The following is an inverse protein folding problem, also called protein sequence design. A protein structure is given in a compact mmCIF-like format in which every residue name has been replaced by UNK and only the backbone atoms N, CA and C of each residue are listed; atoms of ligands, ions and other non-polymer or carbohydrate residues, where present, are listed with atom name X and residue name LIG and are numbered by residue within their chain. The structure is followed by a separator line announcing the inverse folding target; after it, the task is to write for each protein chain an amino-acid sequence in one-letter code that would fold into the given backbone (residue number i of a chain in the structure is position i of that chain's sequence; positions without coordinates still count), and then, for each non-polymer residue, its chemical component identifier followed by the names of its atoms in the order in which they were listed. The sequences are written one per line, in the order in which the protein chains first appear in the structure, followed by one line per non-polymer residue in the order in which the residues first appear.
data_IF_090214052842
#
_entry.id   IF_090214052842
#
_cell.length_a   1.000
_cell.length_b   1.000
_cell.length_c   1.000
_cell.angle_alpha   90.00
_cell.angle_beta   90.00
_cell.angle_gamma   90.00
#
_symmetry.space_group_name_H-M   'P 1'
#
loop_
_entity.id
_entity.type
_entity.pdbx_description
1 polymer ?
#
# COMPACT_ATOMS: atom_id res chain seq x y z
N UNK A 1 18.21 15.24 7.77
CA UNK A 1 17.78 14.43 8.57
C UNK A 1 17.76 13.55 6.98
N UNK A 2 18.15 12.40 6.79
CA UNK A 2 18.19 10.98 6.06
C UNK A 2 17.26 10.10 5.92
N UNK A 3 16.46 9.83 4.60
CA UNK A 3 15.69 8.69 5.02
C UNK A 3 16.33 7.68 4.27
N UNK A 4 16.19 6.88 4.68
CA UNK A 4 16.51 5.07 4.10
C UNK A 4 14.90 4.75 4.37
N UNK A 5 15.51 3.73 2.93
CA UNK A 5 13.94 2.75 2.53
C UNK A 5 14.23 1.31 1.87
N UNK A 6 13.70 0.35 2.11
CA UNK A 6 13.37 -0.63 1.26
C UNK A 6 11.73 -1.68 1.15
N UNK A 7 11.78 -2.22 0.27
CA UNK A 7 10.59 -2.83 -0.41
C UNK A 7 10.92 -4.13 -0.41
N UNK A 8 10.08 -4.89 0.31
CA UNK A 8 10.12 -6.75 -0.20
C UNK A 8 8.84 -7.13 -0.15
N UNK A 9 8.90 -8.46 -1.28
CA UNK A 9 7.70 -8.56 -1.33
C UNK A 9 7.75 -9.68 -1.98
N UNK A 10 6.40 -10.55 -1.88
CA UNK A 10 6.27 -11.77 -2.92
C UNK A 10 4.61 -12.35 -3.06
N UNK A 11 4.67 -12.93 -4.26
CA UNK A 11 3.12 -13.43 -4.41
C UNK A 11 2.98 -14.12 -3.70
N UNK A 12 1.50 -14.78 -3.69
CA UNK A 12 0.77 -15.69 -2.99
C UNK A 12 1.25 -17.18 -3.76
N UNK A 13 1.88 -18.13 -2.61
CA UNK A 13 1.94 -19.28 -3.25
C UNK A 13 1.14 -19.84 -4.26
N UNK A 14 1.94 -20.00 -5.43
CA UNK A 14 1.57 -20.99 -6.87
C UNK A 14 1.08 -19.94 -7.61
N UNK A 15 1.28 -18.35 -7.50
CA UNK A 15 1.04 -17.71 -8.83
C UNK A 15 2.15 -17.12 -9.38
N UNK A 16 2.25 -16.71 -10.46
CA UNK A 16 3.68 -15.97 -10.99
C UNK A 16 3.73 -15.30 -10.57
N UNK A 17 5.12 -14.60 -10.88
CA UNK A 17 5.19 -13.02 -10.85
C UNK A 17 4.34 -11.51 -11.49
N UNK A 18 4.08 -12.14 -12.74
CA UNK A 18 3.20 -11.71 -13.18
C UNK A 18 1.35 -11.47 -13.28
N UNK A 19 0.93 -12.38 -11.95
CA UNK A 19 -0.29 -12.26 -11.35
C UNK A 19 0.27 -11.66 -9.61
N UNK A 20 1.11 -10.79 -9.40
CA UNK A 20 1.60 -10.48 -8.43
C UNK A 20 -0.09 -9.16 -8.65
N UNK A 21 -0.35 -8.96 -7.45
CA UNK A 21 -1.44 -7.81 -7.68
C UNK A 21 -1.33 -6.56 -6.68
N UNK A 22 -0.23 -6.60 -5.56
CA UNK A 22 0.06 -5.75 -4.85
C UNK A 22 1.22 -4.78 -5.66
N UNK A 23 0.68 -3.40 -5.48
CA UNK A 23 1.92 -2.24 -5.49
C UNK A 23 2.09 -1.74 -4.78
N UNK A 24 3.49 -0.87 -4.76
CA UNK A 24 4.29 -0.20 -4.02
C UNK A 24 4.98 0.75 -4.75
N UNK A 25 5.38 2.32 -4.20
CA UNK A 25 6.05 3.40 -4.71
C UNK A 25 6.85 4.32 -3.31
N UNK A 26 8.00 4.60 -3.27
CA UNK A 26 8.61 4.83 -4.82
C UNK A 26 9.22 2.72 -4.62
N UNK A 27 10.06 2.94 -5.87
CA UNK A 27 10.96 1.73 -6.12
C UNK A 27 12.64 1.92 -5.37
N UNK A 28 12.86 2.68 -4.80
CA UNK A 28 14.16 3.08 -4.37
C UNK A 28 13.95 4.29 -3.20
N UNK A 29 14.57 4.34 -2.25
CA UNK A 29 15.15 5.48 -1.31
C UNK A 29 14.40 6.75 -2.22
N UNK A 30 13.42 7.64 -1.91
CA UNK A 30 13.17 8.87 -2.62
C UNK A 30 14.26 10.35 -2.49
N UNK A 31 14.68 10.55 -3.00
CA UNK A 31 15.02 11.95 -3.03
C UNK A 31 14.56 12.90 -2.38
N UNK A 32 14.56 14.14 -1.06
CA UNK A 32 13.86 15.29 -0.37
C UNK A 32 13.32 15.91 -1.44
N UNK A 33 11.96 16.33 -1.46
CA UNK A 33 11.76 16.98 -2.56
C UNK A 33 11.10 18.06 -1.70
N UNK A 34 11.62 19.02 -1.15
CA UNK A 34 11.14 20.27 -0.78
C UNK A 34 11.07 19.93 0.98
N UNK A 35 11.94 19.32 1.34
CA UNK A 35 11.81 18.58 2.77
C UNK A 35 10.50 17.24 2.98
N UNK A 36 10.48 16.73 1.65
CA UNK A 36 9.17 15.77 1.74
C UNK A 36 9.61 14.62 1.36
N UNK A 37 9.09 13.27 1.98
CA UNK A 37 9.71 11.91 1.16
C UNK A 37 8.31 11.41 1.52
N UNK A 38 8.13 10.29 0.21
CA UNK A 38 7.01 9.55 0.26
C UNK A 38 6.98 8.12 -0.21
N UNK A 39 5.90 7.62 0.32
CA UNK A 39 5.84 6.14 0.20
C UNK A 39 4.38 5.81 0.07
N UNK A 40 3.74 4.19 -0.51
CA UNK A 40 3.31 4.31 -1.03
C UNK A 40 2.77 2.75 -1.16
N UNK A 41 1.69 1.89 -0.74
CA UNK A 41 1.66 0.72 -0.78
C UNK A 41 0.02 0.48 -1.05
N UNK A 42 -0.13 -0.91 -1.98
CA UNK A 42 -1.67 -0.89 -2.42
C UNK A 42 -1.85 -2.33 -3.09
N UNK A 43 -2.84 -3.04 -2.39
CA UNK A 43 -3.36 -4.05 -2.77
C UNK A 43 -4.44 -4.62 -3.69
N UNK A 44 -3.95 -4.79 -4.63
CA UNK A 44 -5.19 -5.16 -5.88
C UNK A 44 -5.65 -6.27 -5.54
N UNK A 45 -7.52 -6.20 -5.82
CA UNK A 45 -8.05 -6.46 -5.32
C UNK A 45 -8.57 -7.78 -6.42
N UNK A 46 -7.85 -9.36 -5.90
CA UNK A 46 -7.74 -10.03 -6.74
C UNK A 46 -9.23 -10.57 -7.46
N UNK A 47 -10.70 -10.57 -7.05
CA UNK A 47 -11.81 -10.48 -7.33
C UNK A 47 -11.81 -9.51 -9.03
N UNK A 48 -11.13 -8.77 -9.05
CA UNK A 48 -11.06 -7.20 -10.55
C UNK A 48 -9.94 -7.55 -11.57
N UNK A 49 -10.47 -7.22 -12.15
CA UNK A 49 -9.72 -7.26 -13.31
C UNK A 49 -8.66 -6.74 -13.60
N UNK A 50 -7.83 -6.37 -13.77
CA UNK A 50 -6.55 -5.07 -13.99
C UNK A 50 -6.35 -4.35 -12.54
N UNK A 51 -6.58 -5.42 -11.31
CA UNK A 51 -6.32 -4.68 -10.60
C UNK A 51 -5.03 -4.38 -9.81
N UNK A 52 -4.09 -5.16 -10.55
CA UNK A 52 -2.49 -4.78 -10.44
C UNK A 52 -1.87 -3.14 -11.16
N UNK A 53 -2.23 -3.12 -11.95
CA UNK A 53 -2.16 -2.10 -12.63
C UNK A 53 -2.97 -0.97 -12.17
N UNK A 54 -4.14 -0.57 -11.68
CA UNK A 54 -4.88 0.12 -11.14
C UNK A 54 -4.49 0.39 -9.46
N UNK A 55 -3.44 -0.56 -8.70
CA UNK A 55 -3.07 -0.35 -7.61
C UNK A 55 -1.80 0.16 -8.15
N UNK A 56 -0.93 0.01 -9.04
CA UNK A 56 0.62 0.79 -9.66
C UNK A 56 0.31 2.21 -10.00
N UNK A 57 -0.88 3.01 -10.04
CA UNK A 57 -1.53 3.78 -10.67
C UNK A 57 -1.48 4.78 -9.51
N UNK A 58 -2.86 4.01 -8.55
CA UNK A 58 -2.66 4.78 -7.34
C UNK A 58 -1.44 4.74 -6.60
N UNK A 59 -0.49 4.23 -6.34
CA UNK A 59 0.49 4.53 -5.52
C UNK A 59 1.72 5.56 -5.87
N UNK A 60 1.89 5.42 -7.16
CA UNK A 60 2.56 6.58 -8.07
C UNK A 60 1.74 7.81 -7.99
N UNK A 61 0.25 7.93 -8.30
CA UNK A 61 -0.92 9.23 -8.19
C UNK A 61 -0.52 9.89 -6.69
N UNK A 62 0.19 9.24 -5.69
CA UNK A 62 0.30 9.37 -4.72
C UNK A 62 1.58 10.06 -4.28
N UNK A 63 2.51 9.38 -4.39
CA UNK A 63 3.90 9.73 -4.28
C UNK A 63 4.18 10.90 -5.07
N UNK A 64 3.82 10.92 -6.38
CA UNK A 64 4.14 12.06 -7.00
C UNK A 64 3.55 13.79 -7.01
N UNK A 65 2.27 13.37 -6.06
CA UNK A 65 1.68 14.66 -5.72
C UNK A 65 2.46 15.60 -4.95
N UNK A 66 2.94 17.05 -5.17
CA UNK A 66 3.12 17.80 -4.27
C UNK A 66 2.38 18.53 -3.38
N UNK A 67 0.87 18.14 -3.38
CA UNK A 67 0.22 18.73 -2.46
C UNK A 67 0.32 18.38 -0.98
N UNK A 68 0.28 18.99 0.26
CA UNK A 68 0.00 18.66 1.69
C UNK A 68 -0.80 17.39 1.78
N UNK A 69 -0.46 16.25 2.56
CA UNK A 69 -1.16 14.90 2.27
C UNK A 69 -2.99 15.50 3.68
N UNK A 70 -3.72 15.44 2.73
CA UNK A 70 -5.09 15.68 3.87
C UNK A 70 -6.30 14.48 3.32
N UNK A 71 -7.40 14.67 3.61
CA UNK A 71 -8.27 14.17 3.05
C UNK A 71 -9.10 14.27 1.82
N UNK A 72 -8.65 16.02 1.65
CA UNK A 72 -9.19 16.71 0.54
C UNK A 72 -8.27 16.22 -0.57
N UNK A 73 -7.16 16.37 -0.44
CA UNK A 73 -6.40 16.07 -1.29
C UNK A 73 -5.75 15.00 -1.71
N UNK A 74 -6.15 13.19 -0.67
CA UNK A 74 -6.10 12.26 -1.27
C UNK A 74 -7.24 12.07 -1.82
N UNK A 75 -8.92 12.30 -1.92
CA UNK A 75 -9.66 12.43 -2.83
C UNK A 75 -9.37 13.37 -4.19
N UNK A 76 -8.50 14.21 -4.75
CA UNK A 76 -8.53 14.62 -5.76
C UNK A 76 -7.49 13.84 -6.06
N UNK A 77 -6.10 13.47 -5.64
CA UNK A 77 -5.23 12.30 -5.75
C UNK A 77 -6.11 10.62 -6.59
N UNK A 78 -6.56 10.68 -6.21
CA UNK A 78 -7.64 9.39 -6.69
C UNK A 78 -8.22 9.97 -7.70
N UNK A 79 -8.65 10.78 -7.58
CA UNK A 79 -9.44 11.36 -9.03
C UNK A 79 -8.96 11.92 -9.87
N UNK A 80 -7.44 12.15 -9.71
CA UNK A 80 -6.71 11.89 -11.21
C UNK A 80 -6.19 10.39 -11.53
N UNK A 81 -6.11 9.52 -10.38
CA UNK A 81 -5.20 8.12 -10.65
C UNK A 81 -6.73 7.73 -11.22
N UNK A 82 -7.62 8.08 -11.02
CA UNK A 82 -8.98 7.29 -12.34
C UNK A 82 -9.02 8.10 -13.83
N UNK A 83 -8.70 8.96 -14.26
CA UNK A 83 -8.20 9.57 -14.91
C UNK A 83 -6.81 9.03 -15.73
N UNK A 84 -5.71 8.54 -15.08
CA UNK A 84 -4.54 7.81 -15.63
C UNK A 84 -5.09 6.56 -15.70
N UNK A 85 -5.26 5.69 -15.14
CA UNK A 85 -6.32 4.60 -15.24
C UNK A 85 -7.10 4.69 -16.95
N UNK A 86 -7.94 5.31 -17.12
CA UNK A 86 -8.63 5.18 -17.94
C UNK A 86 -7.53 5.40 -19.48
N UNK A 87 -6.82 6.63 -19.48
CA UNK A 87 -6.09 6.27 -20.30
C UNK A 87 -4.70 5.36 -20.53
N UNK A 88 -4.78 5.00 -19.79
CA UNK A 88 -3.74 3.31 -19.90
C UNK A 88 -4.59 2.00 -20.20
N UNK A 89 -6.02 2.48 -19.40
CA UNK A 89 -6.77 1.16 -20.34
C UNK A 89 -6.80 1.67 -21.53
N UNK A 90 -7.07 2.28 -22.70
CA UNK A 90 -7.44 3.17 -23.79
C UNK A 90 -5.72 2.94 -24.49
N UNK A 91 -4.77 2.59 -23.65
CA UNK A 91 -3.46 2.08 -24.41
C UNK A 91 -3.07 0.49 -24.21
N UNK A 92 -3.72 -0.10 -22.57
CA UNK A 92 -3.69 -1.66 -23.13
C UNK A 92 -4.58 -2.33 -23.96
N UNK A 93 -6.17 -2.09 -24.48
CA UNK A 93 -7.19 -2.48 -25.39
C UNK A 93 -6.34 -1.98 -26.85
N UNK A 94 -5.54 -1.10 -26.95
CA UNK A 94 -5.30 -1.21 -28.55
C UNK A 94 -4.24 -1.74 -29.07
N UNK A 95 -3.23 -1.72 -27.66
CA UNK A 95 -2.07 -2.71 -27.75
C UNK A 95 -2.16 -3.96 -28.14
N UNK A 96 -3.40 -4.97 -27.37
CA UNK A 96 -3.94 -6.03 -26.92
C UNK A 96 -4.56 -6.24 -28.30
N UNK A 97 -5.34 -5.66 -29.13
CA UNK A 97 -5.63 -5.81 -30.63
C UNK A 97 -4.32 -6.10 -31.74
N UNK A 98 -3.57 -4.51 -31.82
CA UNK A 98 -2.53 -5.12 -32.93
C UNK A 98 -1.82 -6.17 -32.34
N UNK A 99 -1.53 -7.21 -30.91
CA UNK A 99 -1.40 -8.18 -31.00
C UNK A 99 -1.70 -9.63 -31.08
N UNK A 100 -2.88 -9.13 -31.64
CA UNK A 100 -3.44 -10.43 -32.51
C UNK A 100 -4.42 -11.00 -31.19
N UNK A 101 -4.54 -10.27 -30.09
CA UNK A 101 -5.64 -10.55 -28.61
C UNK A 101 -6.28 -9.62 -28.59
N UNK A 102 -7.63 -9.22 -28.99
CA UNK A 102 -8.72 -8.89 -29.24
C UNK A 102 -8.97 -8.95 -27.37
N UNK A 103 -9.87 -8.08 -26.51
CA UNK A 103 -10.32 -8.67 -25.57
C UNK A 103 -11.60 -9.68 -25.93
N UNK A 104 -11.74 -10.19 -25.32
CA UNK A 104 -12.99 -11.56 -25.19
C UNK A 104 -14.09 -11.14 -24.66
N UNK A 105 -15.01 -11.49 -25.57
CA UNK A 105 -16.60 -11.27 -24.56
C UNK A 105 -16.80 -11.35 -23.33
N UNK A 106 -15.98 -12.09 -22.38
CA UNK A 106 -16.17 -12.75 -21.33
C UNK A 106 -15.17 -11.90 -20.01
N UNK A 107 -14.19 -11.08 -21.14
CA UNK A 107 -13.52 -10.15 -19.92
C UNK A 107 -14.48 -8.73 -19.93
N UNK A 108 -15.31 -8.28 -21.12
CA UNK A 108 -16.04 -7.20 -21.25
C UNK A 108 -16.88 -6.76 -19.58
N UNK A 109 -17.66 -7.92 -18.89
CA UNK A 109 -18.19 -7.77 -18.04
C UNK A 109 -17.23 -7.21 -16.58
N UNK A 110 -16.04 -7.83 -16.58
CA UNK A 110 -15.01 -7.80 -15.51
C UNK A 110 -14.56 -5.92 -15.73
N UNK A 111 -13.85 -5.94 -17.29
CA UNK A 111 -13.78 -4.46 -17.56
C UNK A 111 -14.48 -3.40 -16.89
N UNK A 112 -15.90 -3.71 -17.04
CA UNK A 112 -17.15 -2.94 -17.48
C UNK A 112 -17.17 -2.59 -15.63
N UNK A 113 -16.81 -2.98 -14.71
CA UNK A 113 -17.23 -3.50 -13.59
C UNK A 113 -15.83 -2.39 -13.04
N UNK A 114 -15.40 -2.71 -13.24
CA UNK A 114 -13.62 -1.74 -13.09
C UNK A 114 -12.95 -2.32 -12.19
N UNK A 115 -11.85 -2.26 -11.85
CA UNK A 115 -10.41 -2.34 -11.33
C UNK A 115 -10.90 -1.87 -9.74
N UNK A 116 -10.29 -2.85 -8.82
CA UNK A 116 -10.34 -2.32 -7.29
C UNK A 116 -8.94 -2.54 -6.54
N UNK A 117 -8.92 -1.60 -5.43
CA UNK A 117 -7.84 -1.55 -4.66
C UNK A 117 -7.53 -0.86 -3.66
N UNK A 118 -6.68 -1.03 -2.90
CA UNK A 118 -6.51 -0.43 -1.52
C UNK A 118 -5.53 0.91 -2.10
N UNK A 119 -5.65 1.85 -1.00
CA UNK A 119 -4.16 2.97 -0.88
C UNK A 119 -3.97 2.70 0.77
N UNK A 120 -2.79 2.58 0.99
CA UNK A 120 -2.04 3.26 2.29
C UNK A 120 -1.26 4.62 1.42
N UNK A 121 -1.14 5.73 1.94
CA UNK A 121 0.26 6.87 1.45
C UNK A 121 0.35 7.29 3.30
N UNK A 122 1.94 7.05 3.06
CA UNK A 122 2.78 8.42 4.05
C UNK A 122 3.69 9.19 3.17
N UNK A 123 3.56 10.32 3.97
CA UNK A 123 4.57 11.46 3.48
C UNK A 123 5.11 11.78 5.06
N UNK A 124 6.54 11.97 4.94
CA UNK A 124 7.25 12.53 6.07
C UNK A 124 7.75 13.54 5.60
N UNK A 125 7.43 14.80 6.09
CA UNK A 125 7.76 16.20 6.09
C UNK A 125 8.21 16.63 6.66
N UNK A 126 9.31 17.78 6.66
CA UNK A 126 10.09 19.04 7.68
C UNK A 126 9.31 19.41 8.66
N UNK A 127 9.31 19.70 9.93
CA UNK A 127 8.61 20.19 10.67
C UNK A 127 9.12 21.38 10.89
N UNK A 128 8.53 22.64 11.78
CA UNK A 128 9.14 23.80 11.64
C UNK A 128 10.29 23.67 12.23
N UNK A 129 11.18 24.81 11.99
CA UNK A 129 12.44 24.48 12.39
C UNK A 129 12.93 24.46 13.77
N UNK A 130 13.63 23.41 13.92
CA UNK A 130 13.70 22.57 15.61
C UNK A 130 12.83 21.32 16.25
N UNK A 131 12.18 21.63 14.95
CA UNK A 131 10.48 20.28 15.62
C UNK A 131 10.96 18.92 15.03
N UNK A 132 12.14 18.59 14.11
CA UNK A 132 12.38 17.26 13.35
C UNK A 132 11.40 17.06 12.34
N UNK A 133 11.10 15.71 11.97
CA UNK A 133 10.02 15.10 10.83
C UNK A 133 8.66 14.89 11.83
N UNK A 134 7.65 15.73 10.67
CA UNK A 134 6.36 14.70 11.02
C UNK A 134 5.85 14.22 10.21
N UNK A 135 5.03 13.38 10.35
CA UNK A 135 4.42 12.57 9.37
C UNK A 135 2.82 12.78 9.40
N UNK A 136 2.59 11.92 8.23
CA UNK A 136 0.86 12.14 7.46
C UNK A 136 0.97 10.74 6.76
N UNK A 137 -0.11 10.04 7.05
CA UNK A 137 -0.66 9.23 6.16
C UNK A 137 -2.59 9.31 6.15
N UNK A 138 -2.75 8.72 4.74
CA UNK A 138 -4.07 8.79 4.53
C UNK A 138 -4.02 6.91 4.28
N UNK A 139 -5.53 5.98 4.39
CA UNK A 139 -6.00 4.71 4.00
C UNK A 139 -7.17 4.85 3.44
N UNK A 140 -7.26 4.19 2.41
CA UNK A 140 -8.65 3.27 2.21
C UNK A 140 -7.80 1.82 2.14
N UNK A 141 -8.80 1.15 2.57
CA UNK A 141 -8.96 -0.47 2.65
C UNK A 141 -8.37 -0.57 4.25
N UNK A 142 -7.35 -1.69 4.07
CA UNK A 142 -6.76 -2.62 5.27
C UNK A 142 -4.78 -2.81 5.10
N UNK A 143 -4.50 -2.26 4.35
CA UNK A 143 -2.97 -1.95 4.30
C UNK A 143 -2.85 -0.90 5.68
N UNK A 144 -1.68 -1.18 6.12
CA UNK A 144 -1.55 -1.09 7.34
C UNK A 144 0.01 -0.33 7.55
N UNK A 145 0.34 1.19 8.41
CA UNK A 145 1.29 1.37 8.56
C UNK A 145 1.45 1.53 10.25
N UNK A 146 2.56 0.52 10.53
CA UNK A 146 3.11 0.78 11.87
C UNK A 146 4.47 1.69 12.22
N UNK A 147 4.54 2.40 13.04
CA UNK A 147 5.74 2.78 13.99
C UNK A 147 5.80 2.46 15.16
N UNK A 148 7.70 2.29 14.70
CA UNK A 148 8.64 1.38 15.72
C UNK A 148 9.26 2.51 16.33
N UNK A 149 9.76 2.34 17.66
CA UNK A 149 10.85 3.29 18.38
C UNK A 149 11.14 2.95 19.53
N UNK A 150 12.62 3.05 19.78
CA UNK A 150 12.97 1.83 21.05
C UNK A 150 12.43 0.85 20.85
N UNK A 151 12.33 -0.19 20.22
CA UNK A 151 11.67 -1.56 20.60
C UNK A 151 10.52 -1.03 21.06
N UNK A 152 9.87 -0.07 20.63
CA UNK A 152 7.96 -0.42 21.01
C UNK A 152 7.09 0.39 19.70
N UNK A 153 6.44 -0.26 19.64
CA UNK A 153 4.46 0.54 18.48
C UNK A 153 4.40 1.25 19.39
N UNK A 154 5.20 2.48 18.64
CA UNK A 154 4.16 3.44 18.99
C UNK A 154 3.28 4.08 18.37
N UNK A 155 2.81 3.49 16.87
CA UNK A 155 1.78 3.63 16.20
C UNK A 155 1.38 2.26 15.32
N UNK A 156 -0.16 1.89 15.38
CA UNK A 156 -1.07 0.95 14.27
C UNK A 156 -1.98 1.85 13.44
N UNK A 157 -2.10 2.09 12.14
CA UNK A 157 -2.60 2.64 11.50
C UNK A 157 -2.84 1.59 9.81
N UNK A 158 -3.99 0.79 9.18
CA UNK A 158 -5.63 1.95 9.74
C UNK A 158 -6.54 0.54 10.16
N UNK A 159 -5.65 -0.62 10.44
CA UNK A 159 -6.28 -1.51 11.37
C UNK A 159 -5.81 -1.50 12.97
N UNK A 160 -5.97 -1.39 13.80
CA UNK A 160 -5.78 -2.07 15.22
C UNK A 160 -5.64 -2.93 15.49
N UNK A 161 -6.37 -4.26 15.47
CA UNK A 161 -6.73 -5.82 15.76
C UNK A 161 -6.11 -6.71 14.94
N UNK A 162 -5.47 -7.74 14.78
CA UNK A 162 -5.36 -8.58 14.10
C UNK A 162 -7.03 -9.06 13.44
N UNK A 163 -7.87 -8.99 14.91
CA UNK A 163 -9.02 -9.64 14.78
C UNK A 163 -10.32 -8.97 13.38
N UNK A 164 -9.81 -7.63 13.05
CA UNK A 164 -10.84 -6.51 12.44
C UNK A 164 -10.24 -6.55 10.87
N UNK A 165 -9.40 -7.40 10.55
CA UNK A 165 -9.42 -7.84 9.50
C UNK A 165 -10.52 -8.21 8.71
N UNK A 166 -10.77 -7.82 7.73
CA UNK A 166 -12.27 -8.42 6.99
C UNK A 166 -11.95 -9.09 5.56
N UNK A 167 -12.68 -10.15 4.83
CA UNK A 167 -12.63 -10.85 3.83
C UNK A 167 -13.00 -9.75 2.81
N UNK A 168 -13.37 -8.87 3.26
CA UNK A 168 -14.31 -7.39 2.28
C UNK A 168 -13.77 -6.13 2.36
N UNK A 169 -12.23 -5.98 2.14
CA UNK A 169 -11.93 -4.24 2.89
C UNK A 169 -12.97 -3.11 1.92
N UNK A 170 -12.94 -1.83 2.45
CA UNK A 170 -13.08 -1.25 1.32
C UNK A 170 -12.48 -0.84 0.47
N UNK A 171 -12.92 -0.40 -0.72
CA UNK A 171 -11.60 -0.42 -1.94
C UNK A 171 -11.73 0.87 -2.74
N UNK A 172 -10.62 1.55 -3.38
CA UNK A 172 -10.92 2.07 -4.38
C UNK A 172 -11.25 1.92 -5.97
N UNK A 173 -12.58 2.32 -6.81
CA UNK A 173 -12.53 1.81 -8.02
C UNK A 173 -11.92 2.73 -8.96
N UNK A 174 -11.50 2.11 -9.99
CA UNK A 174 -11.21 2.83 -11.22
C UNK A 174 -12.29 3.36 -11.77
N UNK A 175 -13.47 3.41 -11.32
CA UNK A 175 -14.60 3.58 -12.01
C UNK A 175 -15.04 4.88 -11.09
N UNK A 176 -14.99 6.59 -10.78
CA UNK A 176 -15.09 7.36 -10.30
C UNK A 176 -16.73 7.43 -9.53
N UNK A 177 -17.39 7.33 -10.70
CA UNK A 177 -18.96 7.17 -9.74
C UNK A 177 -18.96 5.61 -7.95
N UNK A 178 -18.43 5.10 -8.36
CA UNK A 178 -18.17 4.04 -7.66
C UNK A 178 -17.79 4.16 -6.34
N UNK A 179 -16.75 5.37 -6.03
CA UNK A 179 -16.03 5.42 -5.44
C UNK A 179 -16.35 6.34 -3.89
N UNK A 180 -17.77 6.58 -3.82
CA UNK A 180 -18.33 7.03 -2.73
C UNK A 180 -18.21 6.63 -1.39
N UNK A 181 -18.38 5.14 -1.29
CA UNK A 181 -18.13 4.56 -0.43
C UNK A 181 -16.52 4.91 0.09
N UNK A 182 -15.79 4.11 -0.65
CA UNK A 182 -14.33 4.73 -0.39
C UNK A 182 -13.68 5.94 -0.05
N UNK A 183 -14.26 7.09 0.07
CA UNK A 183 -14.44 8.46 0.18
C UNK A 183 -14.72 8.76 1.41
N UNK A 184 -16.02 8.07 1.84
CA UNK A 184 -16.43 8.00 3.05
C UNK A 184 -16.11 7.59 4.19
N UNK A 185 -14.89 6.68 3.97
CA UNK A 185 -14.68 5.45 4.49
C UNK A 185 -12.75 5.66 4.50
N UNK A 186 -12.07 7.04 3.96
CA UNK A 186 -10.93 7.48 4.21
C UNK A 186 -10.26 7.72 5.42
N UNK A 187 -9.29 7.12 5.54
CA UNK A 187 -8.59 7.10 6.94
C UNK A 187 -7.55 8.71 6.75
N UNK A 188 -7.33 9.28 7.97
CA UNK A 188 -5.90 10.16 8.05
C UNK A 188 -5.86 10.04 9.58
N UNK A 189 -4.42 10.24 9.92
CA UNK A 189 -3.83 10.60 10.68
C UNK A 189 -2.12 11.11 10.62
N UNK A 190 -1.73 11.11 11.85
CA UNK A 190 -0.66 12.41 11.49
C UNK A 190 0.18 11.97 12.69
N UNK A 191 1.71 12.75 12.97
CA UNK A 191 2.27 12.02 14.10
C UNK A 191 3.24 13.01 14.01
N UNK A 192 4.41 12.75 15.12
CA UNK A 192 6.01 12.99 15.10
C UNK A 192 6.88 11.74 14.41
N UNK A 193 8.22 12.41 13.87
CA UNK A 193 9.01 11.44 13.72
C UNK A 193 10.23 11.64 14.57
N UNK A 194 11.20 11.22 15.29
CA UNK A 194 12.59 11.25 15.77
C UNK A 194 13.41 10.34 15.11
N UNK A 195 14.45 10.92 15.11
CA UNK A 195 15.50 10.11 14.30
C UNK A 195 15.77 8.37 15.04
N UNK A 196 15.99 7.57 14.19
CA UNK A 196 15.65 6.00 14.84
C UNK A 196 14.59 5.60 14.37
N UNK A 197 13.49 6.27 14.22
CA UNK A 197 12.38 5.69 14.14
C UNK A 197 11.72 4.69 12.76
N UNK A 198 11.50 3.50 12.69
CA UNK A 198 10.73 3.01 11.82
C UNK A 198 9.59 2.66 11.25
N UNK A 199 9.61 3.02 10.10
CA UNK A 199 7.98 3.16 9.74
C UNK A 199 7.80 1.82 9.07
N UNK A 200 6.77 1.29 8.47
CA UNK A 200 6.26 -0.19 8.12
C UNK A 200 5.00 -0.24 7.44
N UNK A 201 5.42 0.25 6.23
CA UNK A 201 3.77 0.07 5.41
C UNK A 201 4.00 -1.69 4.95
N UNK A 202 2.29 -1.92 4.96
CA UNK A 202 2.01 -3.52 5.06
C UNK A 202 1.12 -3.82 4.35
N UNK A 203 0.90 -4.70 3.27
CA UNK A 203 -0.72 -5.48 2.77
C UNK A 203 -1.16 -6.01 3.44
N UNK A 204 -2.48 -6.53 3.58
CA UNK A 204 -3.30 -6.87 4.36
C UNK A 204 -2.60 -8.29 5.19
N UNK A 205 -2.31 -9.38 4.30
CA UNK A 205 -1.72 -10.67 5.19
C UNK A 205 -0.97 -10.18 6.38
N UNK A 206 0.55 -9.82 5.53
CA UNK A 206 1.62 -9.76 6.67
C UNK A 206 1.20 -8.50 7.77
N UNK A 207 0.15 -7.81 7.52
CA UNK A 207 -0.22 -6.81 8.31
C UNK A 207 -0.87 -7.46 9.66
N UNK A 208 -1.29 -8.69 8.66
CA UNK A 208 -2.27 -9.65 10.20
C UNK A 208 -1.80 -10.19 10.68
N UNK A 209 -0.80 -10.96 10.40
CA UNK A 209 0.03 -11.16 11.19
C UNK A 209 1.15 -10.28 12.44
N UNK A 210 1.77 -9.56 11.74
CA UNK A 210 2.26 -8.25 12.79
C UNK A 210 1.52 -7.91 14.24
N UNK A 211 0.64 -7.66 13.67
CA UNK A 211 -0.82 -7.61 14.49
C UNK A 211 -0.81 -8.45 15.50
N UNK A 212 -1.41 -9.83 14.87
CA UNK A 212 -1.41 -10.76 16.00
C UNK A 212 0.08 -11.08 16.82
N UNK A 213 1.01 -11.08 16.13
CA UNK A 213 2.23 -11.76 16.96
C UNK A 213 2.66 -10.54 17.95
N UNK A 214 2.29 -8.83 17.93
CA UNK A 214 2.07 -8.28 18.58
C UNK A 214 1.54 -7.95 19.96
N UNK A 215 0.20 -8.61 19.17
CA UNK A 215 -0.67 -8.93 20.44
C UNK A 215 -0.86 -9.70 21.51
N UNK A 216 0.49 -10.90 21.21
CA UNK A 216 0.88 -11.82 22.25
C UNK A 216 2.42 -11.17 22.96
N UNK A 217 2.64 -10.14 22.31
CA UNK A 217 3.63 -9.39 23.50
C UNK A 217 5.63 -9.65 22.80
N UNK A 218 5.03 -9.95 21.70
CA UNK A 218 5.99 -10.22 20.22
C UNK A 218 6.63 -9.25 19.72
N UNK A 219 8.26 -9.13 19.34
CA UNK A 219 8.75 -7.88 18.59
C UNK A 219 8.31 -8.56 17.07
N UNK A 220 7.33 -8.44 16.28
CA UNK A 220 7.20 -9.00 14.66
C UNK A 220 8.27 -8.22 13.63
N UNK A 221 8.65 -6.65 14.02
CA UNK A 221 9.59 -5.84 13.53
C UNK A 221 11.02 -6.68 13.74
N UNK A 222 11.41 -7.30 14.28
CA UNK A 222 12.53 -7.70 14.43
C UNK A 222 12.70 -9.57 13.48
N UNK A 223 11.83 -9.84 13.70
CA UNK A 223 11.75 -11.10 12.53
C UNK A 223 11.58 -10.20 11.02
N UNK A 224 11.19 -9.53 11.07
CA UNK A 224 11.07 -8.75 9.92
C UNK A 224 12.71 -7.98 9.09
N UNK A 225 13.73 -7.38 10.30
CA UNK A 225 14.47 -7.52 9.98
C UNK A 225 15.85 -8.54 10.20
N UNK A 226 15.45 -9.46 10.55
CA UNK A 226 16.44 -10.42 11.15
C UNK A 226 16.32 -11.53 9.85
N UNK A 227 15.11 -11.94 9.28
CA UNK A 227 14.81 -12.70 8.72
C UNK A 227 15.42 -12.57 6.89
N UNK A 228 15.82 -13.81 6.55
CA UNK A 228 15.34 -13.90 5.42
C UNK A 228 13.90 -13.48 4.64
N UNK A 229 13.24 -12.66 3.90
CA UNK A 229 11.93 -12.07 4.00
C UNK A 229 11.13 -13.44 3.35
N UNK A 230 11.72 -14.23 2.21
CA UNK A 230 11.34 -15.25 1.46
C UNK A 230 10.73 -16.53 2.49
N UNK A 231 12.06 -17.22 3.14
CA UNK A 231 11.94 -18.05 3.84
C UNK A 231 10.92 -17.72 5.03
N UNK A 232 10.89 -16.44 5.68
CA UNK A 232 9.76 -16.01 6.82
C UNK A 232 8.43 -16.09 6.29
N UNK A 233 7.85 -15.67 4.90
CA UNK A 233 6.83 -15.71 4.30
C UNK A 233 6.30 -17.00 4.38
N UNK A 234 7.29 -17.94 3.62
CA UNK A 234 7.21 -19.82 3.39
C UNK A 234 6.68 -19.90 4.62
N UNK A 235 7.27 -19.79 5.57
CA UNK A 235 7.21 -20.50 6.54
C UNK A 235 5.65 -20.04 7.13
N UNK A 236 5.63 -19.04 7.65
CA UNK A 236 4.57 -18.30 7.98
C UNK A 236 2.93 -19.11 7.26
N UNK A 237 3.27 -18.78 6.03
CA UNK A 237 2.17 -19.58 4.73
C UNK A 237 2.52 -21.14 5.09
N UNK A 238 3.13 -21.55 5.16
CA UNK A 238 3.03 -23.02 5.68
C UNK A 238 2.82 -23.59 7.14
N UNK A 239 2.88 -22.78 8.09
CA UNK A 239 2.59 -23.27 9.56
C UNK A 239 0.66 -22.52 9.41
N UNK A 240 0.10 -21.88 8.68
CA UNK A 240 -1.02 -21.71 8.97
C UNK A 240 -1.22 -19.82 9.84
N UNK A 241 -0.03 -19.64 9.89
CA UNK A 241 0.51 -18.34 10.22
C UNK A 241 -0.42 -16.99 9.83
N UNK A 242 0.47 -17.24 8.68
CA UNK A 242 -0.78 -15.69 7.49
C UNK A 242 -1.44 -16.56 6.29
N UNK A 243 -2.16 -16.05 5.76
CA UNK A 243 -2.82 -16.20 4.69
C UNK A 243 -2.05 -16.38 3.76
N UNK A 244 -2.65 -17.13 2.72
CA UNK A 244 -2.02 -17.57 1.29
C UNK A 244 -2.55 -16.10 0.33
N UNK A 245 -1.81 -14.99 0.43
CA UNK A 245 -1.98 -13.84 -0.13
C UNK A 245 -0.94 -13.27 -0.60
N UNK A 246 -0.49 -12.09 -1.81
CA UNK A 246 -0.03 -11.33 -2.08
C UNK A 246 0.71 -10.54 -0.67
N UNK A 247 1.89 -10.35 -0.67
CA UNK A 247 2.51 -9.46 0.29
C UNK A 247 3.61 -8.57 0.28
N UNK A 248 3.97 -7.32 1.02
CA UNK A 248 4.79 -6.19 0.72
C UNK A 248 4.51 -5.54 1.81
N UNK A 249 6.53 -5.06 2.05
CA UNK A 249 6.07 -4.48 3.29
C UNK A 249 7.60 -3.48 2.80
N UNK A 250 6.81 -2.23 3.10
CA UNK A 250 7.86 -0.73 2.45
C UNK A 250 8.58 -0.84 3.59
N UNK A 251 9.80 -1.05 4.35
CA UNK A 251 10.54 -0.43 5.14
C UNK A 251 11.29 0.80 5.43
N UNK A 252 10.92 1.59 6.16
CA UNK A 252 11.92 2.77 6.14
C UNK A 252 12.21 3.31 7.66
N UNK A 253 13.45 3.36 7.89
CA UNK A 253 14.58 4.11 8.62
C UNK A 253 14.38 5.84 8.79
N UNK A 254 14.47 6.35 9.49
CA UNK A 254 14.67 8.17 9.38
C UNK A 254 16.17 7.61 10.38
N UNK A 255 17.30 8.71 9.58
CA UNK A 255 18.52 9.00 10.10
C UNK A 255 18.53 10.18 10.71
#
# INVERSE_FOLDING_TARGET
MRVESETRWLPKRGNKLSEYEDAFYPKETPHDRDGSWRFAVSDGASESMLSGPWAEILVKSFCRSLVPVTKASAKAIIGRATMAYEAWLKGYLRRREREGRPVQWYEEPGLNVGAFATLLGLSLVAGAPGNGLRWEAVCVGDSCLFQVREDRLITSFAVKRSSDFSVRPVLISSKPAKNQVAFSKLKYTSGTCLSGDRFYLMTDAIAAWFLREHERGEAPWSALEASDFEDLVSRLRREGLMRNDDVTVTSIRVL
#
